data_IF_938450566478
#
_entry.id   IF_938450566478
#
_cell.length_a   1.000
_cell.length_b   1.000
_cell.length_c   1.000
_cell.angle_alpha   90.00
_cell.angle_beta   90.00
_cell.angle_gamma   90.00
#
_symmetry.space_group_name_H-M   'P 1'
#
loop_
_entity.id
_entity.type
_entity.pdbx_description
1 polymer ?
#
# COMPACT_ATOMS: atom_id res chain seq x y z
N UNK A 1 6.67 18.25 -6.05
CA UNK A 1 5.30 19.05 -4.91
C UNK A 1 4.44 19.45 -5.55
N UNK A 2 4.41 18.99 -7.08
CA UNK A 2 3.44 19.10 -8.26
C UNK A 2 2.81 17.50 -8.96
N UNK A 3 3.25 16.82 -8.38
CA UNK A 3 3.35 15.41 -9.24
C UNK A 3 2.57 14.15 -7.86
N UNK A 4 1.23 14.03 -8.20
CA UNK A 4 0.74 12.84 -7.09
C UNK A 4 0.60 11.72 -8.22
N UNK A 5 0.90 10.72 -7.05
CA UNK A 5 1.40 8.89 -7.26
C UNK A 5 0.41 8.23 -6.94
N UNK A 6 0.03 7.20 -8.04
CA UNK A 6 -1.46 6.09 -7.44
C UNK A 6 -0.66 4.66 -7.76
N UNK A 7 -0.56 3.79 -6.81
CA UNK A 7 -0.28 2.62 -6.72
C UNK A 7 -0.99 1.64 -6.87
N UNK A 8 -0.90 0.64 -7.77
CA UNK A 8 -2.09 -0.77 -7.15
C UNK A 8 -3.90 -0.30 -7.12
N UNK A 9 -3.93 -1.11 -6.00
CA UNK A 9 -5.74 -0.90 -5.05
C UNK A 9 -5.96 -2.72 -5.79
N UNK A 10 -7.37 -2.73 -6.11
CA UNK A 10 -8.18 -3.19 -6.96
C UNK A 10 -8.98 -3.04 -7.93
N UNK A 11 -9.45 -3.52 -8.99
CA UNK A 11 -10.48 -3.39 -9.74
C UNK A 11 -11.72 -4.17 -9.91
N UNK A 12 -13.10 -4.20 -9.55
CA UNK A 12 -14.53 -4.68 -9.81
C UNK A 12 -14.54 -5.68 -10.91
N UNK A 13 -14.47 -6.65 -10.92
CA UNK A 13 -14.94 -7.41 -12.50
C UNK A 13 -15.98 -8.23 -12.32
N UNK A 14 -16.99 -8.53 -13.25
CA UNK A 14 -18.34 -9.82 -13.26
C UNK A 14 -18.01 -10.95 -13.07
N UNK A 15 -17.78 -11.74 -12.26
CA UNK A 15 -17.92 -13.29 -12.42
C UNK A 15 -19.05 -14.02 -11.84
N UNK A 16 -18.79 -15.44 -12.24
CA UNK A 16 -19.96 -16.31 -12.43
C UNK A 16 -21.02 -16.10 -10.75
N UNK A 17 -20.45 -15.60 -9.58
CA UNK A 17 -21.17 -15.57 -8.84
C UNK A 17 -21.68 -13.75 -8.05
N UNK A 18 -21.37 -13.11 -9.09
CA UNK A 18 -21.09 -11.27 -8.71
C UNK A 18 -19.93 -10.64 -8.70
N UNK A 19 -19.28 -9.84 -7.96
CA UNK A 19 -17.82 -9.07 -8.34
C UNK A 19 -16.81 -9.72 -7.94
N UNK A 20 -15.95 -9.66 -8.46
CA UNK A 20 -14.63 -10.38 -8.46
C UNK A 20 -13.31 -9.56 -8.14
N UNK A 21 -12.91 -9.34 -7.11
CA UNK A 21 -11.44 -8.43 -7.56
C UNK A 21 -10.17 -8.73 -8.16
N UNK A 22 -10.08 -7.92 -8.54
CA UNK A 22 -8.68 -8.26 -9.56
C UNK A 22 -8.17 -6.99 -8.90
N UNK A 23 -6.72 -7.62 -7.96
CA UNK A 23 -5.39 -6.57 -7.51
C UNK A 23 -4.47 -6.53 -8.74
N UNK A 24 -4.53 -5.05 -8.24
CA UNK A 24 -3.45 -4.51 -9.34
C UNK A 24 -2.17 -4.14 -8.82
N UNK A 25 -1.23 -4.02 -10.06
CA UNK A 25 0.37 -3.71 -9.73
C UNK A 25 1.14 -2.61 -10.24
N UNK A 26 0.13 -2.03 -11.15
CA UNK A 26 0.09 -0.77 -12.01
C UNK A 26 0.27 0.55 -10.86
N UNK A 27 0.82 1.24 -11.91
CA UNK A 27 1.63 2.46 -11.24
C UNK A 27 1.28 3.91 -12.01
N UNK A 28 1.08 5.21 -11.41
CA UNK A 28 1.08 6.01 -12.27
C UNK A 28 1.19 7.14 -11.74
N UNK A 29 1.51 8.07 -13.09
CA UNK A 29 2.05 9.38 -12.15
C UNK A 29 1.41 10.57 -12.23
N UNK A 30 0.76 11.58 -11.79
CA UNK A 30 0.19 12.70 -12.51
C UNK A 30 0.74 13.96 -12.45
N UNK A 31 0.84 14.82 -13.20
CA UNK A 31 2.09 16.19 -12.71
C UNK A 31 1.11 17.21 -13.13
N UNK A 32 0.63 18.27 -12.02
CA UNK A 32 -0.42 19.24 -12.19
C UNK A 32 -0.08 20.17 -13.52
N UNK A 33 -1.06 20.32 -14.97
CA UNK A 33 -0.34 20.66 -16.02
C UNK A 33 -0.03 19.75 -17.02
N UNK A 34 0.16 18.82 -16.53
CA UNK A 34 0.43 17.33 -17.83
C UNK A 34 -0.67 16.65 -18.02
N UNK A 35 -0.30 15.12 -18.26
CA UNK A 35 -1.22 14.12 -18.80
C UNK A 35 -0.23 13.24 -17.49
N UNK A 36 -1.15 12.21 -17.53
CA UNK A 36 -0.72 10.80 -16.93
C UNK A 36 0.57 10.23 -17.23
N UNK A 37 1.30 9.76 -16.85
CA UNK A 37 2.11 8.72 -17.34
C UNK A 37 2.08 7.70 -16.48
N UNK A 38 2.36 6.27 -17.10
CA UNK A 38 2.63 5.21 -16.63
C UNK A 38 3.89 5.06 -15.39
N UNK A 39 4.08 4.21 -14.53
CA UNK A 39 5.40 4.23 -13.67
C UNK A 39 5.56 2.80 -13.85
N UNK A 40 6.73 2.53 -13.25
CA UNK A 40 7.41 0.79 -13.37
C UNK A 40 6.35 0.50 -12.79
N UNK A 41 6.10 -0.77 -12.75
CA UNK A 41 4.49 -1.61 -12.18
C UNK A 41 5.19 -1.90 -10.78
N UNK A 42 5.12 -2.40 -9.51
CA UNK A 42 5.03 -3.46 -8.58
C UNK A 42 5.58 -4.59 -8.45
N UNK A 43 6.00 -5.15 -8.05
CA UNK A 43 6.40 -6.29 -8.24
C UNK A 43 5.48 -7.33 -7.77
N UNK A 44 4.56 -7.23 -6.99
CA UNK A 44 3.26 -7.75 -6.71
C UNK A 44 2.23 -6.91 -6.83
N UNK A 45 0.63 -7.21 -6.42
CA UNK A 45 -0.06 -6.39 -6.65
C UNK A 45 -0.32 -6.06 -5.09
N UNK A 46 -0.84 -4.91 -5.00
CA UNK A 46 -1.21 -4.39 -3.17
C UNK A 46 -2.03 -3.52 -3.39
N UNK A 47 -2.95 -3.69 -2.44
CA UNK A 47 -4.37 -2.76 -2.13
C UNK A 47 -4.02 -2.38 -1.04
N UNK A 48 -5.17 -1.41 -0.41
CA UNK A 48 -5.32 -0.74 0.78
C UNK A 48 -4.31 -0.46 1.70
N UNK A 49 -2.94 -0.09 1.48
CA UNK A 49 -1.95 0.28 1.79
C UNK A 49 -1.99 1.33 2.44
N UNK A 50 -1.33 1.58 4.09
CA UNK A 50 -1.48 3.16 4.32
C UNK A 50 -1.37 3.96 3.65
N UNK A 51 -2.09 5.49 3.08
CA UNK A 51 -2.54 6.49 2.79
C UNK A 51 -2.51 7.65 3.51
N UNK A 52 -2.05 8.71 3.16
CA UNK A 52 -0.73 8.98 2.05
C UNK A 52 0.20 8.16 1.92
N UNK A 53 1.24 7.57 1.33
CA UNK A 53 2.58 7.02 1.56
C UNK A 53 3.63 8.46 2.05
N UNK A 54 4.49 7.99 3.08
CA UNK A 54 5.21 8.60 3.38
C UNK A 54 6.67 8.94 2.24
N UNK A 55 7.16 9.59 1.89
CA UNK A 55 8.14 10.39 1.36
C UNK A 55 9.17 11.29 1.90
N UNK A 56 10.57 10.36 1.60
CA UNK A 56 11.57 11.09 1.78
C UNK A 56 12.36 10.81 0.67
N UNK A 57 13.00 12.26 0.35
CA UNK A 57 13.88 12.61 -0.53
C UNK A 57 12.99 12.21 -2.03
N UNK A 58 13.80 11.65 -2.66
CA UNK A 58 13.30 10.84 -4.21
C UNK A 58 12.41 9.11 -3.48
N UNK A 59 12.09 9.08 -2.73
CA UNK A 59 11.75 7.79 -2.09
C UNK A 59 10.10 7.98 -1.89
N UNK A 60 9.14 6.89 -2.22
CA UNK A 60 7.72 6.44 -1.35
C UNK A 60 7.89 5.48 -1.16
N UNK A 61 7.23 5.56 0.12
CA UNK A 61 7.33 4.21 1.01
C UNK A 61 6.03 3.76 0.87
N UNK A 62 5.23 2.29 0.55
CA UNK A 62 4.09 1.76 0.64
C UNK A 62 4.83 0.71 1.42
N UNK A 63 3.65 0.69 2.57
CA UNK A 63 3.94 0.24 3.79
C UNK A 63 2.99 -0.87 3.79
N UNK A 64 3.18 -2.32 3.75
CA UNK A 64 2.47 -3.45 3.86
C UNK A 64 1.00 -3.29 2.73
N UNK A 65 0.17 -3.97 3.15
CA UNK A 65 -1.38 -4.12 1.69
C UNK A 65 -1.19 -5.61 2.10
N UNK A 66 -2.67 -5.66 0.96
CA UNK A 66 -3.49 -6.86 0.92
C UNK A 66 -2.73 -7.52 -0.90
N UNK A 67 -1.82 -8.68 -0.57
CA UNK A 67 -1.69 -9.09 -2.31
C UNK A 67 -2.35 -9.69 -2.92
N UNK A 68 -4.01 -9.64 -1.86
CA UNK A 68 -4.71 -10.71 -2.71
C UNK A 68 -4.77 -12.20 -2.84
N UNK A 69 -3.75 -12.48 -2.87
CA UNK A 69 -3.31 -14.03 -2.98
C UNK A 69 -4.59 -15.08 -2.13
N UNK A 70 -4.72 -14.61 -0.94
CA UNK A 70 -5.80 -15.37 0.08
C UNK A 70 -7.25 -15.07 0.07
N UNK A 71 -7.46 -13.69 -0.61
CA UNK A 71 -8.64 -13.41 -1.26
C UNK A 71 -10.00 -13.87 -1.67
N UNK A 72 -10.91 -14.40 -0.65
CA UNK A 72 -11.65 -15.65 -1.06
C UNK A 72 -11.80 -16.86 -0.90
N UNK A 73 -10.43 -17.55 -0.86
CA UNK A 73 -9.62 -18.70 -0.55
C UNK A 73 -9.82 -19.15 1.01
N UNK A 74 -9.98 -18.58 1.43
CA UNK A 74 -9.39 -19.15 3.02
C UNK A 74 -11.25 -17.95 3.80
N UNK A 75 -11.28 -18.57 5.06
CA UNK A 75 -12.54 -18.02 6.12
C UNK A 75 -11.23 -17.12 7.05
N UNK A 76 -12.44 -15.53 6.75
CA UNK A 76 -11.98 -14.19 7.76
C UNK A 76 -10.78 -14.99 9.02
N UNK A 77 -11.69 -15.67 9.62
CA UNK A 77 -10.91 -15.94 11.45
C UNK A 77 -9.59 -16.82 11.02
N UNK A 78 -9.55 -17.42 9.98
CA UNK A 78 -8.32 -17.89 9.62
C UNK A 78 -7.03 -17.44 9.03
N UNK A 79 -7.63 -16.14 8.56
CA UNK A 79 -6.06 -15.39 7.46
C UNK A 79 -4.90 -15.20 8.48
N UNK A 80 -3.78 -15.45 7.93
CA UNK A 80 -2.49 -15.62 9.05
C UNK A 80 -2.44 -13.77 9.07
N UNK A 81 -3.10 -13.07 8.25
CA UNK A 81 -2.89 -11.06 8.40
C UNK A 81 -2.48 -10.76 6.82
N UNK A 82 -2.77 -9.43 6.48
CA UNK A 82 -1.64 -9.12 5.20
C UNK A 82 -0.82 -8.92 5.49
N UNK A 83 0.44 -8.67 4.25
CA UNK A 83 1.88 -8.31 4.18
C UNK A 83 2.12 -7.62 4.85
N UNK A 84 3.68 -7.84 5.43
CA UNK A 84 3.87 -6.28 6.69
C UNK A 84 5.41 -5.45 5.46
N UNK A 85 5.50 -6.59 4.37
CA UNK A 85 6.38 -5.82 3.74
C UNK A 85 6.43 -4.61 3.52
N UNK A 86 7.60 -4.11 3.10
CA UNK A 86 7.85 -2.50 2.55
C UNK A 86 8.36 -2.40 1.46
N UNK A 87 7.78 -1.79 0.04
CA UNK A 87 8.13 -0.98 -0.99
C UNK A 87 8.48 0.12 -1.12
N UNK A 88 9.66 0.75 -1.31
CA UNK A 88 10.15 1.33 -1.84
C UNK A 88 10.31 1.72 -3.47
N UNK A 89 9.25 2.88 -3.84
CA UNK A 89 9.71 3.26 -5.20
C UNK A 89 10.42 4.84 -5.19
N UNK A 90 11.23 4.79 -6.19
CA UNK A 90 12.32 5.45 -6.20
C UNK A 90 11.84 6.49 -7.52
N UNK A 91 11.26 7.60 -6.92
CA UNK A 91 10.73 8.19 -8.54
C UNK A 91 11.77 9.41 -9.45
N UNK A 92 13.04 9.23 -9.12
CA UNK A 92 13.83 9.48 -10.40
C UNK A 92 14.44 8.46 -11.02
N UNK A 93 14.30 7.64 -10.20
CA UNK A 93 15.01 6.34 -11.31
C UNK A 93 13.34 5.47 -11.89
N UNK A 94 12.55 5.62 -11.31
CA UNK A 94 11.26 4.74 -11.95
C UNK A 94 11.53 3.18 -11.62
N UNK A 95 12.04 3.03 -10.30
CA UNK A 95 12.48 1.45 -9.34
C UNK A 95 12.17 1.08 -8.31
N UNK A 96 11.52 -0.27 -8.11
CA UNK A 96 11.40 -0.39 -6.89
C UNK A 96 11.89 -1.11 -6.21
N UNK A 97 12.37 -1.70 -4.82
CA UNK A 97 13.29 -1.95 -3.97
C UNK A 97 12.39 -2.57 -2.72
N UNK A 98 12.69 -3.68 -2.12
CA UNK A 98 12.48 -4.04 -0.79
C UNK A 98 13.20 -3.70 0.18
N UNK A 99 12.57 -2.97 1.52
CA UNK A 99 13.19 -2.24 2.40
C UNK A 99 13.19 -3.05 3.59
N UNK A 100 12.21 -3.86 3.60
CA UNK A 100 11.81 -5.09 5.26
C UNK A 100 10.54 -4.94 5.37
N UNK A 101 10.68 -5.47 6.86
CA UNK A 101 8.83 -5.33 7.17
C UNK A 101 8.81 -4.55 7.94
N UNK A 102 7.48 -4.49 8.66
CA UNK A 102 6.47 -3.54 9.23
C UNK A 102 6.96 -4.64 10.65
N UNK A 103 6.31 -4.22 11.74
CA UNK A 103 5.75 -4.69 12.94
C UNK A 103 5.24 -5.39 12.97
N UNK A 104 3.89 -5.06 12.33
CA UNK A 104 2.32 -5.14 12.28
C UNK A 104 1.94 -4.99 10.91
N UNK A 105 0.66 -5.73 10.40
CA UNK A 105 0.35 -5.86 8.99
C UNK A 105 -0.67 -4.99 9.62
N UNK A 106 -0.55 -3.70 8.69
CA UNK A 106 -1.77 -2.94 9.03
C UNK A 106 -2.59 -2.19 7.57
N UNK A 107 -3.72 -2.43 7.22
CA UNK A 107 -4.23 -2.30 6.12
C UNK A 107 -5.61 -1.25 5.91
N UNK A 108 -6.18 -0.45 4.93
CA UNK A 108 -6.79 0.25 5.41
C UNK A 108 -6.99 1.03 6.62
N UNK A 109 -6.37 2.05 6.31
CA UNK A 109 -6.05 3.16 7.45
C UNK A 109 -4.95 4.56 6.60
N UNK A 110 -4.73 5.72 7.56
CA UNK A 110 -3.98 6.76 7.30
C UNK A 110 -2.40 6.82 7.94
N UNK A 111 -1.92 7.31 7.06
CA UNK A 111 -0.55 7.73 7.44
C UNK A 111 -0.28 9.44 7.18
N UNK A 112 0.42 10.16 8.29
CA UNK A 112 0.86 11.33 8.11
C UNK A 112 2.11 11.51 8.94
N UNK A 113 3.07 12.74 8.27
CA UNK A 113 3.90 12.96 9.24
C UNK A 113 3.70 13.73 10.38
N UNK A 114 5.01 12.92 11.48
CA UNK A 114 4.99 13.24 12.39
C UNK A 114 5.98 13.39 13.46
N UNK A 115 6.56 14.84 13.68
CA UNK A 115 7.81 15.13 14.32
C UNK A 115 8.56 14.96 12.97
N UNK A 116 9.52 13.56 13.44
CA UNK A 116 10.87 13.48 12.29
C UNK A 116 10.47 12.58 11.29
N UNK A 117 9.31 12.07 11.62
CA UNK A 117 8.86 10.69 10.92
C UNK A 117 7.50 10.59 10.49
N UNK A 118 6.44 9.67 10.63
CA UNK A 118 5.92 9.29 10.14
C UNK A 118 4.56 8.18 11.15
N UNK A 119 3.39 8.85 11.63
CA UNK A 119 2.90 8.13 12.51
C UNK A 119 1.27 7.48 11.60
N UNK A 120 1.41 6.00 11.59
CA UNK A 120 0.38 5.09 11.59
C UNK A 120 -0.53 4.83 12.52
N UNK A 121 -1.91 5.36 12.57
CA UNK A 121 -2.88 4.62 13.79
C UNK A 121 -4.13 3.51 12.99
N UNK A 122 -4.11 2.78 14.14
CA UNK A 122 -5.22 1.78 13.71
C UNK A 122 -5.11 1.21 12.64
N UNK A 123 -6.51 0.74 11.54
CA UNK A 123 -6.08 -0.08 10.40
C UNK A 123 -6.17 -1.87 10.94
N UNK A 124 -6.38 -2.02 9.64
CA UNK A 124 -6.99 -3.72 9.58
C UNK A 124 -6.07 -4.26 9.78
N UNK A 125 -5.84 -5.43 10.43
CA UNK A 125 -4.68 -6.58 10.88
C UNK A 125 -4.88 -8.07 10.18
N UNK A 126 -6.37 -8.34 10.26
CA UNK A 126 -6.90 -9.18 9.87
C UNK A 126 -8.43 -8.85 9.27
N UNK A 127 -8.78 -9.91 8.04
CA UNK A 127 -10.16 -9.33 7.87
C UNK A 127 -11.33 -9.31 8.78
N UNK A 128 -12.06 -8.12 8.74
CA UNK A 128 -12.56 -7.65 10.39
C UNK A 128 -12.53 -7.42 11.33
N UNK A 129 -10.92 -7.17 11.59
CA UNK A 129 -10.13 -7.30 12.82
C UNK A 129 -8.98 -6.16 13.21
N UNK A 130 -9.71 -5.33 13.60
CA UNK A 130 -9.00 -3.87 13.62
C UNK A 130 -8.17 -3.78 14.87
N UNK A 131 -6.86 -2.76 14.64
CA UNK A 131 -5.97 -2.82 16.11
C UNK A 131 -6.25 -1.50 16.65
N UNK A 132 -6.28 -1.39 17.99
CA UNK A 132 -6.19 0.08 18.63
C UNK A 132 -4.98 0.73 18.71
N UNK A 133 -3.73 0.14 18.02
CA UNK A 133 -2.82 0.75 18.25
C UNK A 133 -2.06 1.81 17.31
N UNK A 134 -0.33 2.31 17.66
CA UNK A 134 0.03 3.01 16.65
C UNK A 134 1.03 3.07 16.73
N UNK A 135 2.14 3.27 15.33
CA UNK A 135 3.28 3.61 15.11
C UNK A 135 3.89 3.94 14.73
N UNK A 136 4.82 4.42 14.83
CA UNK A 136 5.71 5.79 14.61
C UNK A 136 6.96 5.01 13.86
N UNK A 137 7.02 5.34 12.61
CA UNK A 137 8.43 5.21 11.50
C UNK A 137 9.36 6.37 11.64
N UNK A 138 10.21 6.07 12.16
CA UNK A 138 11.63 7.48 12.01
C UNK A 138 12.44 7.09 11.24
N UNK A 139 12.50 8.37 10.62
CA UNK A 139 13.73 8.99 9.57
C UNK A 139 14.78 9.38 10.55
N UNK A 140 16.20 8.73 10.72
CA UNK A 140 17.38 9.32 11.09
C UNK A 140 18.24 9.76 10.26
#
# INVERSE_FOLDING_TARGET
KDTFFLFGGFTLNNGPKGLVREYLSDCYAFTLGKTWRKCESMPNALAAAPTPCPVIGDEIYLLGGDDGKLSGKIEAAKHPGFSKEIHIYNKALDTWTKAGELPAAVIATGCTPWKTGFAVVNGETHPSRRSAEGWLGTVE
#
